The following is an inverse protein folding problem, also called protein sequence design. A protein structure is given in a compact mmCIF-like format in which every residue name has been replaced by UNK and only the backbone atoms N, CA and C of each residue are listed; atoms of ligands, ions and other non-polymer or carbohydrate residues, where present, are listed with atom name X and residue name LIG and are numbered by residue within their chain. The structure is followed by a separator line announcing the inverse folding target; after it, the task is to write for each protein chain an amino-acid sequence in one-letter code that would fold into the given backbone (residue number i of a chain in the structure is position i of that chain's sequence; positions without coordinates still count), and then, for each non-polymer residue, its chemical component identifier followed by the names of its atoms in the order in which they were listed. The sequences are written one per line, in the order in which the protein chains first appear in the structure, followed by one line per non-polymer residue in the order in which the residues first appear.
data_IF_226911158949
#
_entry.id   IF_226911158949
#
_cell.length_a   1.000
_cell.length_b   1.000
_cell.length_c   1.000
_cell.angle_alpha   90.00
_cell.angle_beta   90.00
_cell.angle_gamma   90.00
#
_symmetry.space_group_name_H-M   'P 1'
#
loop_
_entity.id
_entity.type
_entity.pdbx_description
1 polymer ?
#
# COMPACT_ATOMS: atom_id res chain seq x y z
N UNK A 1 3.81 19.21 22.55
CA UNK A 1 2.01 18.86 22.32
C UNK A 1 2.11 17.54 22.60
N UNK A 2 1.52 17.13 23.57
CA UNK A 2 0.79 16.33 23.87
C UNK A 2 -0.68 15.63 23.27
N UNK A 3 -1.31 14.05 22.82
CA UNK A 3 -2.23 13.79 22.66
C UNK A 3 -3.32 14.79 23.21
N UNK A 4 -3.36 14.57 24.76
CA UNK A 4 -4.89 15.39 25.54
C UNK A 4 -5.00 16.71 25.05
N UNK A 5 -3.60 17.28 24.97
CA UNK A 5 -3.81 18.54 24.39
C UNK A 5 -4.02 19.34 23.42
N UNK A 6 -3.80 17.76 22.22
CA UNK A 6 -4.39 18.22 21.17
C UNK A 6 -5.92 17.81 20.83
N UNK A 7 -6.31 17.05 21.57
CA UNK A 7 -7.90 16.62 21.46
C UNK A 7 -8.77 17.73 22.14
N UNK A 8 -7.63 18.60 23.34
CA UNK A 8 -8.70 19.60 23.85
C UNK A 8 -8.81 20.66 23.50
N UNK A 9 -7.56 20.93 21.99
CA UNK A 9 -7.90 22.02 20.82
C UNK A 9 -8.63 21.62 20.16
N UNK A 10 -8.70 20.41 19.63
CA UNK A 10 -10.01 20.07 18.55
C UNK A 10 -10.97 20.14 19.08
N UNK A 11 -11.64 19.72 20.70
CA UNK A 11 -12.70 20.07 21.25
C UNK A 11 -13.53 21.64 21.63
N UNK A 12 -12.39 22.51 21.54
CA UNK A 12 -12.48 23.64 21.90
C UNK A 12 -14.05 24.53 21.56
N UNK A 13 -14.32 24.08 20.47
CA UNK A 13 -16.03 24.89 20.08
C UNK A 13 -16.96 23.48 19.78
N UNK A 14 -16.64 22.42 19.98
CA UNK A 14 -17.49 20.70 19.97
C UNK A 14 -18.03 20.73 21.00
N UNK A 15 -19.36 20.17 21.42
CA UNK A 15 -20.21 19.69 22.23
C UNK A 15 -19.63 17.95 22.48
N UNK A 16 -18.98 17.64 22.97
CA UNK A 16 -18.87 16.76 23.72
C UNK A 16 -19.44 15.34 23.59
N UNK A 17 -20.75 15.84 24.34
CA UNK A 17 -22.04 14.83 24.68
C UNK A 17 -23.15 14.82 23.18
N UNK A 18 -22.96 15.73 22.24
CA UNK A 18 -23.32 15.76 21.54
C UNK A 18 -22.25 14.56 20.62
N UNK A 19 -21.01 15.05 20.13
CA UNK A 19 -20.28 14.42 19.49
C UNK A 19 -20.46 12.71 19.54
N UNK A 20 -20.43 12.65 20.82
CA UNK A 20 -20.17 11.11 21.28
C UNK A 20 -21.69 10.45 21.06
N UNK A 21 -22.96 11.12 20.95
CA UNK A 21 -23.74 10.09 20.61
C UNK A 21 -24.36 10.35 18.85
N UNK A 22 -23.76 11.36 18.15
CA UNK A 22 -23.80 11.54 16.42
C UNK A 22 -22.61 10.25 16.02
N UNK A 23 -21.60 10.07 16.11
CA UNK A 23 -20.68 9.33 15.94
C UNK A 23 -20.66 7.85 17.07
N UNK A 24 -21.57 7.33 17.74
CA UNK A 24 -21.72 6.26 18.62
C UNK A 24 -20.71 5.96 19.30
N UNK A 25 -19.58 7.14 20.06
CA UNK A 25 -18.57 6.89 20.43
C UNK A 25 -18.04 6.12 21.38
N UNK A 26 -17.09 5.45 21.12
CA UNK A 26 -17.00 3.63 22.30
C UNK A 26 -16.37 4.39 23.87
N UNK A 27 -17.40 4.01 24.69
CA UNK A 27 -17.70 4.50 26.07
C UNK A 27 -18.12 6.30 26.20
N UNK A 28 -18.56 6.06 25.24
CA UNK A 28 -19.45 8.15 24.98
C UNK A 28 -18.71 9.29 25.48
N UNK A 29 -19.36 10.09 25.99
CA UNK A 29 -18.53 11.42 26.38
C UNK A 29 -17.64 10.95 27.72
N UNK A 30 -18.26 10.22 28.52
CA UNK A 30 -17.39 9.88 29.62
C UNK A 30 -15.44 9.19 28.92
N UNK A 31 -15.79 8.44 28.01
CA UNK A 31 -14.81 7.92 27.55
C UNK A 31 -13.36 9.69 27.17
N UNK A 32 -14.29 10.24 26.16
CA UNK A 32 -14.10 12.01 25.70
C UNK A 32 -13.35 12.55 26.37
N UNK A 33 -13.84 12.61 27.47
CA UNK A 33 -13.22 13.35 28.83
C UNK A 33 -12.06 12.71 29.76
N UNK A 34 -11.88 10.94 29.46
CA UNK A 34 -10.51 10.58 29.98
C UNK A 34 -9.80 10.73 29.00
N UNK A 35 -9.99 10.50 27.47
CA UNK A 35 -8.69 11.18 26.72
C UNK A 35 -8.19 12.79 26.69
N UNK A 36 -9.16 13.15 26.92
CA UNK A 36 -8.79 14.68 26.92
C UNK A 36 -8.02 15.32 28.30
N UNK A 37 -8.35 14.72 29.35
CA UNK A 37 -7.30 14.45 30.59
C UNK A 37 -6.58 13.87 31.03
N UNK A 38 -6.15 13.27 29.74
CA UNK A 38 -4.90 12.15 29.37
C UNK A 38 -4.86 10.62 30.43
N UNK A 39 -6.02 10.80 31.33
CA UNK A 39 -6.59 9.56 31.85
C UNK A 39 -6.32 8.42 31.09
N UNK A 40 -6.66 7.94 30.31
CA UNK A 40 -6.46 6.89 29.55
C UNK A 40 -5.95 7.12 28.17
N UNK A 41 -5.09 6.25 27.55
CA UNK A 41 -4.77 6.18 26.72
C UNK A 41 -5.52 6.06 25.54
N UNK A 42 -5.45 6.50 23.76
CA UNK A 42 -6.46 6.35 22.89
C UNK A 42 -6.52 5.20 22.76
N UNK A 43 -7.77 4.42 22.49
CA UNK A 43 -7.28 2.89 21.65
C UNK A 43 -7.95 3.19 20.13
N UNK A 44 -7.46 2.16 19.43
CA UNK A 44 -7.87 2.20 18.04
C UNK A 44 -9.25 2.52 17.28
N UNK A 45 -10.05 1.59 18.30
CA UNK A 45 -11.66 1.73 17.73
C UNK A 45 -12.28 3.51 18.40
N UNK A 46 -11.31 4.17 19.33
CA UNK A 46 -11.86 5.39 19.14
C UNK A 46 -10.65 6.39 18.66
N UNK A 47 -9.63 6.11 18.30
CA UNK A 47 -8.94 6.86 17.52
C UNK A 47 -9.59 7.24 16.09
N UNK A 48 -9.93 5.79 15.33
CA UNK A 48 -11.28 5.93 14.12
C UNK A 48 -12.00 6.82 14.71
N UNK A 49 -12.82 6.38 15.46
CA UNK A 49 -14.13 7.36 15.90
C UNK A 49 -13.89 8.82 15.81
N UNK A 50 -12.60 9.22 16.37
CA UNK A 50 -12.46 10.32 16.37
C UNK A 50 -12.02 11.24 15.14
N UNK A 51 -11.14 9.93 13.93
CA UNK A 51 -11.10 10.88 12.35
C UNK A 51 -11.77 10.80 11.85
N UNK A 52 -12.46 10.09 12.09
CA UNK A 52 -14.31 9.86 11.14
C UNK A 52 -15.31 11.06 11.63
N UNK A 53 -15.45 11.03 12.83
CA UNK A 53 -16.08 12.34 13.51
C UNK A 53 -15.49 13.42 13.45
N UNK A 54 -14.21 13.61 13.68
CA UNK A 54 -13.84 15.14 13.50
C UNK A 54 -13.36 15.46 12.31
N UNK A 55 -13.49 14.66 11.03
CA UNK A 55 -12.96 14.61 9.64
C UNK A 55 -11.31 14.87 10.08
N UNK A 56 -10.57 14.59 10.65
CA UNK A 56 -9.08 14.58 10.40
C UNK A 56 -8.44 13.26 10.57
N UNK A 57 -7.00 13.26 10.28
CA UNK A 57 -6.18 12.38 10.59
C UNK A 57 -5.54 11.55 11.21
N UNK A 58 -5.28 10.61 11.09
CA UNK A 58 -4.46 9.79 12.61
C UNK A 58 -3.62 10.70 12.48
N UNK A 59 -2.61 11.52 12.26
CA UNK A 59 -1.34 12.23 12.40
C UNK A 59 -1.78 13.76 12.72
N UNK A 60 -2.26 14.55 12.71
CA UNK A 60 -3.40 14.99 13.49
C UNK A 60 -3.75 14.98 14.86
N UNK A 61 -4.56 14.04 15.17
CA UNK A 61 -4.98 13.85 16.58
C UNK A 61 -3.69 12.73 17.50
N UNK A 62 -3.06 12.34 16.52
CA UNK A 62 -1.86 11.64 17.43
C UNK A 62 -0.94 10.94 16.41
N UNK A 63 0.76 11.87 16.50
CA UNK A 63 1.63 11.55 15.14
C UNK A 63 2.26 10.15 15.46
N UNK A 64 2.34 9.93 17.12
CA UNK A 64 2.45 8.17 17.61
C UNK A 64 1.73 6.94 16.94
N UNK A 65 0.62 7.38 17.14
CA UNK A 65 -0.67 6.35 16.80
C UNK A 65 -0.64 6.21 15.33
N UNK A 66 -0.36 7.34 14.31
CA UNK A 66 0.15 7.38 12.97
C UNK A 66 1.37 6.87 12.45
N UNK A 67 2.29 6.70 13.20
CA UNK A 67 3.62 6.06 12.96
C UNK A 67 3.26 4.68 13.11
N UNK A 68 3.13 3.98 14.31
CA UNK A 68 2.38 2.81 14.96
C UNK A 68 1.32 2.15 13.78
N UNK A 69 0.14 2.85 13.24
CA UNK A 69 -0.48 2.39 12.19
C UNK A 69 0.62 2.17 11.08
N UNK A 70 1.12 2.97 10.71
CA UNK A 70 2.20 2.75 9.23
C UNK A 70 3.36 1.29 9.37
N UNK A 71 4.00 1.02 10.32
CA UNK A 71 4.56 -0.11 11.13
C UNK A 71 3.48 -1.44 10.40
N UNK A 72 2.33 -1.35 11.34
CA UNK A 72 1.80 -2.38 11.81
C UNK A 72 1.04 -2.64 10.19
N UNK A 73 0.72 -1.71 8.98
CA UNK A 73 0.20 -1.75 7.83
C UNK A 73 1.74 -2.51 6.95
N UNK A 74 2.98 -2.58 7.10
CA UNK A 74 3.89 -3.36 6.51
C UNK A 74 3.63 -4.86 6.77
N UNK A 75 2.86 -5.00 7.73
CA UNK A 75 2.80 -6.56 8.44
C UNK A 75 1.47 -6.87 7.75
N UNK A 76 0.60 -6.23 7.32
CA UNK A 76 -0.68 -5.99 6.86
C UNK A 76 -0.36 -7.28 5.16
N UNK A 77 -1.23 -8.12 4.90
CA UNK A 77 -1.22 -8.97 3.14
C UNK A 77 -1.39 -7.41 2.46
N UNK A 78 -1.06 -7.07 1.57
CA UNK A 78 -0.97 -5.87 0.74
C UNK A 78 -2.05 -6.11 0.07
N UNK A 79 -3.54 -5.83 0.29
CA UNK A 79 -4.50 -6.19 -0.05
C UNK A 79 -4.78 -5.00 -1.78
N UNK A 80 -4.32 -6.08 -2.87
CA UNK A 80 -5.13 -5.97 -4.19
C UNK A 80 -6.13 -4.39 -4.22
N UNK A 81 -6.09 -3.56 -4.19
CA UNK A 81 -7.53 -2.14 -4.39
C UNK A 81 -7.99 -2.76 -5.32
N UNK A 82 -9.04 -4.24 -5.71
CA UNK A 82 -10.34 -3.96 -6.16
C UNK A 82 -11.49 -3.95 -5.36
N UNK A 83 -11.85 -2.48 -5.16
CA UNK A 83 -12.99 -2.16 -4.19
C UNK A 83 -13.91 -3.14 -4.08
N UNK A 84 -13.87 -2.92 -2.13
CA UNK A 84 -15.60 -3.08 -2.08
C UNK A 84 -15.63 -4.01 -0.98
N UNK A 85 -14.24 -5.20 -1.30
CA UNK A 85 -14.76 -6.23 -0.15
C UNK A 85 -13.49 -6.91 0.21
N UNK A 86 -13.14 -7.24 1.43
CA UNK A 86 -11.82 -7.51 1.96
C UNK A 86 -12.10 -9.46 2.29
N UNK A 87 -11.82 -9.74 1.27
CA UNK A 87 -11.82 -11.56 1.44
C UNK A 87 -10.34 -11.36 1.78
N UNK A 88 -10.21 -12.41 3.18
CA UNK A 88 -8.97 -12.78 3.68
C UNK A 88 -8.95 -14.16 3.05
N UNK A 89 -7.49 -13.81 1.96
CA UNK A 89 -7.22 -14.49 1.66
C UNK A 89 -5.62 -14.51 2.38
N UNK A 90 -5.75 -16.16 3.29
CA UNK A 90 -4.16 -16.60 4.04
C UNK A 90 -3.67 -16.43 3.09
N UNK A 91 -2.28 -15.70 3.57
CA UNK A 91 -0.95 -15.81 3.00
C UNK A 91 -0.61 -16.95 2.90
N UNK A 92 -0.69 -17.34 1.68
CA UNK A 92 0.15 -18.27 0.44
C UNK A 92 1.49 -18.04 1.08
N UNK A 93 2.42 -18.84 1.40
CA UNK A 93 4.02 -19.01 1.80
C UNK A 93 5.19 -18.18 0.41
N UNK A 94 5.75 -17.26 0.83
CA UNK A 94 6.54 -16.55 -0.24
C UNK A 94 7.13 -17.10 -1.30
N UNK A 95 7.12 -18.29 -1.56
CA UNK A 95 7.67 -19.49 -3.18
C UNK A 95 6.91 -19.52 -3.62
N UNK A 96 5.24 -19.85 -3.48
CA UNK A 96 4.75 -19.79 -4.45
C UNK A 96 4.19 -18.60 -5.75
N UNK A 97 5.16 -19.10 -6.64
CA UNK A 97 4.65 -18.04 -7.65
C UNK A 97 3.57 -18.61 -8.77
N UNK A 98 2.39 -18.57 -8.80
CA UNK A 98 1.56 -19.06 -9.10
C UNK A 98 1.78 -19.67 -10.57
N UNK A 99 1.41 -20.56 -10.88
CA UNK A 99 1.29 -22.14 -11.95
C UNK A 99 1.39 -21.02 -13.12
N UNK A 100 0.46 -19.72 -13.42
CA UNK A 100 0.30 -19.45 -14.04
C UNK A 100 0.55 -18.24 -14.70
N UNK A 101 1.75 -17.47 -13.31
CA UNK A 101 2.75 -16.93 -14.06
C UNK A 101 3.99 -16.98 -14.21
N UNK A 102 4.14 -18.44 -13.70
CA UNK A 102 5.08 -18.90 -14.14
C UNK A 102 5.36 -19.67 -16.16
N UNK A 103 3.50 -19.79 -16.01
CA UNK A 103 3.29 -20.27 -17.51
C UNK A 103 3.90 -19.01 -18.32
N UNK A 104 3.44 -17.65 -18.58
CA UNK A 104 3.56 -16.63 -18.65
C UNK A 104 4.45 -15.70 -18.65
N UNK A 105 5.96 -16.03 -17.63
CA UNK A 105 7.38 -15.40 -17.74
C UNK A 105 7.97 -16.95 -18.84
N UNK A 106 7.45 -17.70 -18.66
CA UNK A 106 8.28 -18.89 -19.69
C UNK A 106 7.99 -18.69 -21.42
N UNK A 107 6.67 -18.65 -21.42
CA UNK A 107 6.44 -17.91 -22.69
C UNK A 107 6.33 -17.27 -23.37
N UNK A 108 6.40 -16.15 -22.48
CA UNK A 108 7.39 -14.45 -23.07
C UNK A 108 8.68 -15.10 -22.84
N UNK A 109 9.69 -15.62 -22.61
CA UNK A 109 11.19 -16.09 -22.83
C UNK A 109 10.87 -16.69 -24.28
N UNK A 110 10.27 -17.64 -24.21
CA UNK A 110 10.37 -18.38 -25.75
C UNK A 110 10.10 -17.42 -26.99
N UNK A 111 8.95 -16.78 -26.72
CA UNK A 111 8.66 -15.69 -27.65
C UNK A 111 9.50 -14.88 -27.86
N UNK A 112 10.47 -14.29 -26.72
CA UNK A 112 11.55 -13.40 -27.27
C UNK A 112 12.82 -14.26 -27.69
N UNK A 113 13.31 -14.98 -27.12
CA UNK A 113 14.24 -15.91 -27.97
C UNK A 113 13.56 -17.14 -29.50
N UNK A 114 12.83 -17.00 -29.40
CA UNK A 114 12.18 -17.48 -31.08
C UNK A 114 11.91 -15.63 -31.93
N UNK A 115 11.74 -14.86 -31.36
CA UNK A 115 12.07 -13.36 -32.24
C UNK A 115 13.35 -13.16 -32.10
N UNK A 116 14.55 -13.25 -31.50
CA UNK A 116 15.98 -13.36 -31.44
C UNK A 116 16.30 -14.33 -32.80
N UNK A 117 16.33 -15.28 -32.44
CA UNK A 117 16.25 -16.83 -33.64
C UNK A 117 15.59 -16.03 -35.04
N UNK A 118 14.59 -15.54 -35.17
CA UNK A 118 14.50 -14.93 -36.63
C UNK A 118 15.42 -14.04 -37.13
N UNK A 119 15.40 -13.25 -35.72
CA UNK A 119 16.56 -11.79 -36.47
C UNK A 119 17.81 -12.18 -36.80
N UNK A 120 18.40 -12.93 -36.42
CA UNK A 120 19.95 -13.96 -36.59
C UNK A 120 19.66 -14.23 -38.05
N UNK A 121 18.81 -14.95 -38.12
CA UNK A 121 18.53 -15.75 -39.31
C UNK A 121 18.17 -15.23 -40.48
N UNK A 122 17.88 -13.95 -40.21
CA UNK A 122 17.29 -12.89 -41.28
C UNK A 122 18.77 -11.96 -41.68
N UNK A 123 19.80 -11.87 -40.33
CA UNK A 123 21.23 -10.56 -40.27
C UNK A 123 21.58 -12.13 -41.64
N UNK A 124 21.91 -13.21 -40.85
CA UNK A 124 22.86 -14.19 -41.92
C UNK A 124 22.56 -14.43 -43.41
N UNK A 125 20.93 -14.47 -43.86
CA UNK A 125 20.76 -14.33 -45.07
C UNK A 125 21.07 -13.22 -46.23
N UNK A 126 21.16 -11.95 -45.12
CA UNK A 126 21.69 -10.90 -45.35
C UNK A 126 22.59 -10.21 -45.66
N UNK A 127 23.63 -10.95 -45.07
CA UNK A 127 24.82 -11.01 -45.01
C UNK A 127 25.79 -11.49 -46.22
N UNK A 128 24.72 -13.01 -46.69
CA UNK A 128 24.71 -13.58 -48.05
C UNK A 128 24.43 -13.42 -48.74
N UNK A 129 23.53 -12.52 -48.95
CA UNK A 129 22.83 -11.84 -50.59
C UNK A 129 23.32 -10.76 -50.73
N UNK A 130 24.00 -10.03 -49.45
CA UNK A 130 25.47 -8.84 -49.79
C UNK A 130 26.23 -9.14 -49.09
N UNK A 131 27.35 -9.96 -49.65
CA UNK A 131 28.91 -10.35 -49.05
C UNK A 131 29.28 -8.66 -49.21
N UNK A 132 29.90 -8.17 -48.03
CA UNK A 132 30.94 -7.03 -47.93
C UNK A 132 32.42 -7.82 -48.60
N UNK A 133 32.00 -6.87 -49.90
CA UNK A 133 33.37 -6.97 -50.60
C UNK A 133 34.54 -5.83 -49.69
N UNK A 134 35.04 -7.21 -48.64
CA UNK A 134 36.63 -6.37 -47.91
C UNK A 134 37.84 -5.83 -49.12
N UNK A 135 37.78 -5.15 -49.30
CA UNK A 135 39.12 -4.46 -50.21
C UNK A 135 39.78 -4.35 -49.29
N UNK A 136 40.57 -5.57 -49.23
CA UNK A 136 41.99 -5.72 -49.12
C UNK A 136 43.35 -4.77 -49.50
N UNK A 137 43.33 -3.52 -49.56
CA UNK A 137 44.53 -3.04 -49.31
C UNK A 137 46.06 -3.23 -49.36
N UNK A 138 46.47 -4.47 -49.89
CA UNK A 138 47.75 -5.08 -50.17
C UNK A 138 48.78 -3.82 -49.45
N UNK A 139 49.43 -3.07 -49.07
CA UNK A 139 50.57 -2.91 -49.00
C UNK A 139 51.80 -3.77 -48.81
#
# INVERSE_FOLDING_TARGET
MTEAERLQQLFKDINRAKFARDTAFPGGQSMIYQHITGRKPISPECADAYCSGLNITLDQLSPRLAEIATKLANHLPRAYANGGTVTVLQARAPNAIDPVVQQITDAATVMNETGRARLLERAEQLREQYPLRVKNHSN
#
